data_IF_727970448909
#
_entry.id   IF_727970448909
#
_cell.length_a   1.000
_cell.length_b   1.000
_cell.length_c   1.000
_cell.angle_alpha   90.00
_cell.angle_beta   90.00
_cell.angle_gamma   90.00
#
_symmetry.space_group_name_H-M   'P 1'
#
loop_
_entity.id
_entity.type
_entity.pdbx_description
1 polymer ?
#
# COMPACT_ATOMS: atom_id res chain seq x y z
N UNK A 1 19.23 30.15 8.03
CA UNK A 1 18.42 29.00 8.28
C UNK A 1 18.54 27.97 7.47
N UNK A 2 19.44 26.90 7.45
CA UNK A 2 19.57 25.90 6.68
C UNK A 2 18.49 24.69 7.15
N UNK A 3 17.59 24.64 6.12
CA UNK A 3 17.34 23.27 6.04
C UNK A 3 16.78 22.60 4.33
N UNK A 4 18.28 22.38 4.48
CA UNK A 4 18.09 21.49 3.34
C UNK A 4 17.59 19.86 3.28
N UNK A 5 16.15 19.54 3.39
CA UNK A 5 15.39 18.69 3.04
C UNK A 5 15.41 18.65 1.35
N UNK A 6 15.22 17.63 0.30
CA UNK A 6 14.62 17.89 -0.83
C UNK A 6 15.73 17.50 -1.43
N UNK A 7 16.72 16.34 -1.32
CA UNK A 7 17.43 15.78 -2.65
C UNK A 7 17.51 14.41 -2.75
N UNK A 8 16.39 13.60 -2.31
CA UNK A 8 16.29 12.36 -2.51
C UNK A 8 15.51 11.81 -4.10
N UNK A 9 16.77 11.73 -4.90
CA UNK A 9 16.19 11.71 -6.41
C UNK A 9 15.20 11.22 -6.91
N UNK A 10 14.20 11.61 -7.02
CA UNK A 10 12.56 10.68 -7.33
C UNK A 10 12.23 9.83 -8.25
N UNK A 11 13.39 8.89 -9.00
CA UNK A 11 13.35 8.51 -9.85
C UNK A 11 12.67 7.46 -9.64
N UNK A 12 12.95 6.47 -8.21
CA UNK A 12 13.03 4.99 -8.47
C UNK A 12 12.14 5.09 -6.98
N UNK A 13 11.20 5.92 -6.46
CA UNK A 13 10.30 5.34 -4.89
C UNK A 13 9.44 4.06 -5.03
N UNK A 14 9.75 2.64 -5.12
CA UNK A 14 9.22 1.61 -4.98
C UNK A 14 8.45 1.56 -3.91
N UNK A 15 7.28 0.97 -3.60
CA UNK A 15 6.12 1.05 -2.49
C UNK A 15 5.72 -0.05 -2.35
N UNK A 16 5.24 -0.57 -1.44
CA UNK A 16 4.69 -1.65 -0.97
C UNK A 16 3.15 -1.06 -0.90
N UNK A 17 1.92 -1.23 -1.19
CA UNK A 17 0.44 -0.94 -1.00
C UNK A 17 -0.18 -2.23 -0.61
N UNK A 18 -0.53 -2.32 0.79
CA UNK A 18 -1.18 -3.47 0.96
C UNK A 18 -2.52 -2.61 1.66
N UNK A 19 -3.95 -3.45 1.21
CA UNK A 19 -5.09 -3.05 1.90
C UNK A 19 -5.78 -4.33 2.11
N UNK A 20 -6.23 -4.44 3.50
CA UNK A 20 -7.14 -5.37 4.39
C UNK A 20 -8.89 -5.02 4.53
N UNK A 21 -9.28 -6.35 4.26
CA UNK A 21 -10.99 -6.05 4.62
C UNK A 21 -11.21 -7.76 4.68
N UNK A 22 -12.24 -7.91 6.25
CA UNK A 22 -12.58 -8.60 6.45
C UNK A 22 -14.24 -9.24 5.42
N UNK A 23 -13.99 -10.18 4.99
CA UNK A 23 -15.17 -11.16 4.17
C UNK A 23 -15.94 -12.25 4.83
N UNK A 24 -17.08 -11.96 4.91
CA UNK A 24 -18.16 -13.47 5.54
C UNK A 24 -18.00 -13.93 3.91
N UNK A 25 -17.79 -15.28 3.75
CA UNK A 25 -17.53 -16.66 2.79
C UNK A 25 -17.26 -17.74 3.19
N UNK A 26 -18.05 -19.09 1.98
CA UNK A 26 -18.25 -20.46 2.27
C UNK A 26 -16.93 -20.85 2.10
N UNK A 27 -15.66 -20.63 1.47
CA UNK A 27 -14.92 -20.84 1.09
C UNK A 27 -13.69 -19.92 0.80
N UNK A 28 -11.84 -19.84 1.03
CA UNK A 28 -11.10 -18.91 0.59
C UNK A 28 -11.57 -18.75 -0.38
N UNK A 29 -11.68 -19.38 -1.51
CA UNK A 29 -11.86 -18.39 -2.92
C UNK A 29 -12.59 -17.72 -3.33
N UNK A 30 -14.08 -18.08 -2.71
CA UNK A 30 -14.94 -17.28 -2.68
C UNK A 30 -14.81 -15.83 -1.79
N UNK A 31 -13.96 -15.39 -1.01
CA UNK A 31 -13.51 -14.28 -0.42
C UNK A 31 -12.80 -13.67 -1.01
N UNK A 32 -11.74 -14.46 -1.74
CA UNK A 32 -10.60 -13.91 -2.74
C UNK A 32 -11.55 -13.32 -3.89
N UNK A 33 -12.73 -13.58 -4.32
CA UNK A 33 -13.29 -13.24 -5.49
C UNK A 33 -14.08 -12.12 -4.87
N UNK A 34 -14.86 -12.58 -4.05
CA UNK A 34 -15.46 -10.88 -3.29
C UNK A 34 -14.63 -10.17 -3.60
N UNK A 35 -13.35 -9.72 -2.50
CA UNK A 35 -12.24 -8.82 -1.96
C UNK A 35 -11.75 -8.37 -3.77
N UNK A 36 -11.69 -8.95 -4.55
CA UNK A 36 -11.40 -8.46 -5.70
C UNK A 36 -12.32 -7.78 -6.73
N UNK A 37 -13.39 -8.16 -6.50
CA UNK A 37 -14.43 -6.99 -7.16
C UNK A 37 -15.07 -6.21 -6.22
N UNK A 38 -14.76 -6.07 -5.05
CA UNK A 38 -14.53 -4.64 -4.10
C UNK A 38 -13.66 -3.87 -4.54
N UNK A 39 -12.40 -4.48 -4.83
CA UNK A 39 -11.55 -3.47 -4.74
C UNK A 39 -11.56 -2.97 -6.09
N UNK A 40 -12.01 -3.22 -6.91
CA UNK A 40 -12.25 -3.27 -8.62
C UNK A 40 -13.39 -2.16 -9.26
N UNK A 41 -14.41 -2.06 -7.80
CA UNK A 41 -15.43 -1.43 -8.17
C UNK A 41 -15.01 0.31 -8.30
N UNK A 42 -15.74 1.31 -8.98
CA UNK A 42 -15.58 2.34 -8.96
C UNK A 42 -16.39 2.95 -7.87
N UNK A 43 -17.03 2.45 -7.19
CA UNK A 43 -17.66 2.46 -5.65
C UNK A 43 -16.84 2.11 -4.72
N UNK A 44 -15.61 1.76 -4.79
CA UNK A 44 -15.25 0.79 -3.83
C UNK A 44 -15.22 1.32 -2.67
N UNK A 45 -15.10 0.52 -1.34
CA UNK A 45 -15.08 1.05 -0.17
C UNK A 45 -13.44 0.68 0.21
N UNK A 46 -12.38 -0.53 -0.80
CA UNK A 46 -11.31 -0.65 -0.34
C UNK A 46 -10.90 0.98 -0.56
N UNK A 47 -10.72 2.31 0.03
CA UNK A 47 -9.91 3.33 0.48
C UNK A 47 -8.93 3.28 1.28
N UNK A 48 -8.95 2.33 2.34
CA UNK A 48 -7.87 2.59 3.40
C UNK A 48 -6.49 1.74 3.04
N UNK A 49 -5.25 2.20 2.54
CA UNK A 49 -4.46 1.84 2.58
C UNK A 49 -2.99 1.25 3.29
N UNK A 50 -2.59 0.49 3.79
CA UNK A 50 -1.31 0.76 4.42
C UNK A 50 -0.33 0.36 3.38
N UNK A 51 0.65 1.77 3.34
CA UNK A 51 1.63 1.94 1.87
C UNK A 51 3.12 2.29 2.75
N UNK A 52 3.90 1.38 2.87
CA UNK A 52 5.69 1.33 2.90
C UNK A 52 6.28 1.80 1.85
N UNK A 53 7.75 2.82 2.27
CA UNK A 53 8.13 2.46 1.44
C UNK A 53 9.57 1.13 1.19
N UNK A 54 9.72 0.78 0.01
CA UNK A 54 10.29 -0.15 -0.83
C UNK A 54 12.06 0.91 -0.45
N UNK A 55 12.82 0.87 0.17
CA UNK A 55 14.21 1.03 0.05
C UNK A 55 15.09 -0.17 -0.24
N UNK A 56 16.55 0.14 -1.17
CA UNK A 56 17.54 -1.07 -0.67
C UNK A 56 18.78 -0.72 0.16
N UNK A 57 18.75 -1.74 0.87
CA UNK A 57 19.92 -1.39 1.74
C UNK A 57 21.20 -1.23 1.21
N UNK A 58 22.06 -0.94 1.99
CA UNK A 58 24.03 -1.65 1.91
C UNK A 58 24.28 -2.68 1.13
N UNK A 59 23.57 -3.83 0.94
CA UNK A 59 23.86 -4.94 0.25
C UNK A 59 22.59 -5.24 -0.51
N UNK A 60 22.08 -4.15 -1.14
CA UNK A 60 21.25 -4.15 -2.09
C UNK A 60 20.21 -4.61 -1.77
N UNK A 61 19.28 -5.35 -0.69
CA UNK A 61 18.73 -5.93 -0.24
C UNK A 61 16.64 -5.05 0.01
N UNK A 62 16.10 -5.70 -0.63
CA UNK A 62 14.78 -5.08 -0.42
C UNK A 62 14.46 -4.92 1.20
N UNK A 63 14.35 -3.47 1.77
CA UNK A 63 13.58 -3.17 3.05
C UNK A 63 12.56 -2.20 3.16
N UNK A 64 11.71 -2.79 4.13
CA UNK A 64 9.99 -2.11 3.92
C UNK A 64 10.54 -0.94 5.03
N UNK A 65 10.03 0.03 4.74
CA UNK A 65 10.22 1.01 6.12
C UNK A 65 8.62 1.04 6.71
N UNK A 66 8.93 2.27 7.43
CA UNK A 66 7.76 2.15 8.06
C UNK A 66 6.19 2.23 7.92
N UNK A 67 5.45 1.57 7.93
CA UNK A 67 3.78 2.04 7.31
C UNK A 67 3.23 2.94 7.31
N UNK A 68 2.86 3.33 6.66
CA UNK A 68 1.60 4.80 7.02
C UNK A 68 0.70 4.54 6.51
N UNK A 69 -0.73 4.61 6.85
CA UNK A 69 -2.10 4.06 6.41
C UNK A 69 -2.66 5.91 5.94
N UNK A 70 -3.01 5.27 4.85
CA UNK A 70 -3.44 6.01 3.80
C UNK A 70 -5.62 5.66 3.97
N UNK A 71 -5.99 6.99 3.88
CA UNK A 71 -7.34 6.99 3.59
C UNK A 71 -7.74 7.59 2.69
N UNK A 72 -8.27 7.26 1.23
CA UNK A 72 -8.54 8.14 0.40
C UNK A 72 -10.25 8.36 0.55
N UNK A 73 -11.16 7.78 1.59
CA UNK A 73 -12.23 8.27 1.32
C UNK A 73 -12.36 10.18 1.71
N UNK A 74 -12.40 10.67 0.17
CA UNK A 74 -12.74 12.16 0.63
C UNK A 74 -13.84 13.45 1.29
#
# INVERSE_FOLDING_TARGET
MDYRAENADPADAEYRVEWTIDIEAASPEQAARQALVIQRGPDSIATVFEVRRLHRDEKGRRQLGQPTTIDLTD
#
